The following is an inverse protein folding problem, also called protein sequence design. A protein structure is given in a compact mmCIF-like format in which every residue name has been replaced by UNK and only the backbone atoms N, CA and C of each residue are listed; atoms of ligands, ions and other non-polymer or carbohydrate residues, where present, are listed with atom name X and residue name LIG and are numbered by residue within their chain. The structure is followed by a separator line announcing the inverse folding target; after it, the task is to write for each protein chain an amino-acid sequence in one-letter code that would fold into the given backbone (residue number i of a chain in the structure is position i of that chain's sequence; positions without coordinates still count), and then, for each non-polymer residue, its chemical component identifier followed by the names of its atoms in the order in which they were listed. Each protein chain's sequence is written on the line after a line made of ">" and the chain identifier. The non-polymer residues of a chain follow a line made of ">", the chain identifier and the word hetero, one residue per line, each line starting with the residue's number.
data_IF_770243956550
#
_entry.id   IF_770243956550
#
_cell.length_a   1.000
_cell.length_b   1.000
_cell.length_c   1.000
_cell.angle_alpha   90.00
_cell.angle_beta   90.00
_cell.angle_gamma   90.00
#
_symmetry.space_group_name_H-M   'P 1'
#
loop_
_entity.id
_entity.type
_entity.pdbx_description
1 polymer ?
#
# COMPACT_ATOMS: atom_id res chain seq x y z
N UNK A 1 -4.28 -61.41 42.88
CA UNK A 1 -2.97 -61.44 42.10
C UNK A 1 -3.59 -60.58 41.03
N UNK A 2 -5.16 -60.64 40.26
CA UNK A 2 -5.41 -60.12 39.62
C UNK A 2 -5.26 -58.89 39.41
N UNK A 3 -5.80 -58.13 40.70
CA UNK A 3 -6.07 -56.53 40.82
C UNK A 3 -4.91 -56.26 40.64
N UNK A 4 -4.07 -56.52 41.27
CA UNK A 4 -2.44 -56.05 41.42
C UNK A 4 -1.86 -55.38 39.84
N UNK A 5 -2.21 -56.41 39.32
CA UNK A 5 -1.93 -56.52 37.69
C UNK A 5 -2.74 -55.60 36.72
N UNK A 6 -3.89 -55.57 36.99
CA UNK A 6 -4.59 -54.25 36.80
C UNK A 6 -4.46 -52.96 37.22
N UNK A 7 -4.32 -52.82 38.31
CA UNK A 7 -3.46 -51.75 38.99
C UNK A 7 -2.26 -51.09 38.33
N UNK A 8 -1.04 -52.15 38.17
CA UNK A 8 0.07 -51.53 37.96
C UNK A 8 -0.40 -51.55 36.04
N UNK A 9 -1.24 -52.27 35.54
CA UNK A 9 -1.66 -52.19 33.84
C UNK A 9 -2.25 -50.69 33.69
N UNK A 10 -3.06 -49.84 34.90
CA UNK A 10 -3.62 -48.94 34.81
C UNK A 10 -2.58 -47.58 34.75
N UNK A 11 -1.94 -47.85 35.56
CA UNK A 11 -0.68 -47.19 36.35
C UNK A 11 0.37 -46.59 34.92
N UNK A 12 0.26 -47.93 34.18
CA UNK A 12 1.55 -47.11 33.24
C UNK A 12 0.70 -47.29 32.29
N UNK A 13 -0.50 -46.94 31.66
CA UNK A 13 -1.49 -46.70 30.39
C UNK A 13 -1.37 -45.44 31.05
N UNK A 14 -1.44 -44.71 32.30
CA UNK A 14 -1.98 -43.22 32.87
C UNK A 14 -0.18 -42.55 32.33
N UNK A 15 0.65 -43.11 32.86
CA UNK A 15 1.95 -42.40 32.72
C UNK A 15 2.23 -42.17 30.90
N UNK A 16 2.21 -43.37 30.32
CA UNK A 16 1.94 -43.03 28.54
C UNK A 16 1.14 -42.29 28.19
N UNK A 17 -0.01 -42.01 28.16
CA UNK A 17 -1.03 -40.93 28.10
C UNK A 17 -0.17 -39.57 28.16
N UNK A 18 -0.03 -39.55 29.65
CA UNK A 18 0.46 -38.13 30.15
C UNK A 18 2.14 -37.94 29.49
N UNK A 19 2.65 -38.53 29.17
CA UNK A 19 4.40 -38.55 27.89
C UNK A 19 3.75 -38.27 26.82
N UNK A 20 2.77 -38.75 26.46
CA UNK A 20 1.97 -38.70 25.07
C UNK A 20 1.43 -37.68 24.53
N UNK A 21 0.96 -36.87 25.58
CA UNK A 21 0.15 -35.54 25.73
C UNK A 21 1.41 -34.85 25.29
N UNK A 22 2.55 -34.57 26.69
CA UNK A 22 3.50 -33.88 26.88
C UNK A 22 4.26 -33.79 25.47
N UNK A 23 4.33 -34.73 24.61
CA UNK A 23 5.13 -34.47 23.71
C UNK A 23 4.44 -33.89 22.40
N UNK A 24 2.66 -34.14 22.61
CA UNK A 24 2.44 -33.17 21.37
C UNK A 24 2.20 -32.17 21.71
N UNK A 25 2.00 -31.68 23.20
CA UNK A 25 2.37 -30.08 23.65
C UNK A 25 3.51 -29.55 23.38
N UNK A 26 4.51 -30.40 23.34
CA UNK A 26 5.67 -29.69 22.43
C UNK A 26 5.41 -29.37 20.98
N UNK A 27 5.32 -30.46 20.06
CA UNK A 27 5.03 -30.11 19.07
C UNK A 27 4.35 -29.06 18.27
N UNK A 28 3.33 -29.04 19.11
CA UNK A 28 2.15 -28.03 18.72
C UNK A 28 3.12 -26.11 19.33
N UNK A 29 3.21 -26.55 20.80
CA UNK A 29 4.23 -25.22 20.32
C UNK A 29 5.59 -24.62 20.00
N UNK A 30 6.31 -25.61 19.09
CA UNK A 30 6.73 -25.32 18.26
C UNK A 30 6.36 -25.17 16.82
N UNK A 31 5.47 -25.77 16.80
CA UNK A 31 4.64 -25.02 15.44
C UNK A 31 3.88 -23.72 15.58
N UNK A 32 3.87 -23.74 16.97
CA UNK A 32 3.05 -22.04 16.77
C UNK A 32 4.03 -21.12 17.06
N UNK A 33 5.53 -21.61 17.24
CA UNK A 33 6.36 -20.71 17.24
C UNK A 33 6.61 -20.20 15.89
N UNK A 34 6.94 -21.56 15.03
CA UNK A 34 6.88 -20.87 13.39
C UNK A 34 5.99 -20.21 12.54
N UNK A 35 4.22 -20.43 12.97
CA UNK A 35 3.75 -19.72 12.53
C UNK A 35 3.73 -18.27 13.01
N UNK A 36 3.98 -18.07 14.45
CA UNK A 36 4.03 -16.68 15.37
C UNK A 36 5.39 -16.03 14.26
N UNK A 37 6.34 -16.14 13.78
CA UNK A 37 7.45 -16.11 13.14
C UNK A 37 6.88 -15.54 11.38
N UNK A 38 6.28 -16.31 11.02
CA UNK A 38 5.78 -16.01 9.88
C UNK A 38 4.83 -15.14 9.96
N UNK A 39 4.07 -14.59 10.79
CA UNK A 39 2.67 -14.15 10.62
C UNK A 39 3.79 -12.61 10.89
N UNK A 40 4.77 -12.50 11.90
CA UNK A 40 5.53 -11.23 12.10
C UNK A 40 6.76 -10.84 10.87
N UNK A 41 6.98 -11.92 10.20
CA UNK A 41 7.40 -11.40 8.52
C UNK A 41 6.38 -10.90 7.32
N UNK A 42 5.21 -11.56 7.43
CA UNK A 42 4.32 -10.85 6.63
C UNK A 42 3.95 -9.59 6.84
N UNK A 43 3.61 -9.45 7.93
CA UNK A 43 3.46 -8.02 8.92
C UNK A 43 4.53 -7.28 7.87
N UNK A 44 5.94 -7.19 8.32
CA UNK A 44 6.71 -6.19 8.13
C UNK A 44 6.86 -5.95 6.20
N UNK A 45 6.54 -7.06 5.25
CA UNK A 45 6.01 -7.21 4.72
C UNK A 45 5.07 -6.28 3.68
N UNK A 46 4.25 -6.32 4.29
CA UNK A 46 2.62 -5.43 4.16
C UNK A 46 3.24 -4.49 4.44
N UNK A 47 4.19 -3.75 5.50
CA UNK A 47 4.19 -2.66 5.89
C UNK A 47 5.27 -1.62 5.00
N UNK A 48 5.67 -2.54 4.37
CA UNK A 48 6.81 -2.45 3.08
C UNK A 48 6.06 -1.52 1.90
N UNK A 49 5.19 -2.73 1.91
CA UNK A 49 4.36 -2.80 0.47
C UNK A 49 3.25 -1.17 0.43
N UNK A 50 2.88 -1.21 1.76
CA UNK A 50 2.03 0.10 2.25
C UNK A 50 2.78 1.80 1.90
N UNK A 51 4.51 1.40 2.64
CA UNK A 51 4.64 2.82 2.25
C UNK A 51 4.95 2.82 0.71
N UNK A 52 5.47 1.75 -0.24
CA UNK A 52 5.46 2.02 -1.46
C UNK A 52 4.14 2.50 -2.12
N UNK A 53 3.33 2.11 -1.82
CA UNK A 53 1.43 2.60 -2.34
C UNK A 53 1.44 4.13 -1.57
N UNK A 54 2.04 4.76 -0.78
CA UNK A 54 1.90 6.01 0.02
C UNK A 54 2.89 6.94 -1.37
N UNK A 55 4.00 6.61 -1.18
CA UNK A 55 4.88 6.77 -2.36
C UNK A 55 4.36 7.02 -4.01
N UNK A 56 3.88 5.93 -4.03
CA UNK A 56 2.79 5.84 -5.59
C UNK A 56 1.62 6.83 -5.69
N UNK A 57 1.05 6.82 -4.41
CA UNK A 57 -0.29 8.29 -4.69
C UNK A 57 0.43 9.12 -4.71
N UNK A 58 1.55 9.99 -3.85
CA UNK A 58 2.26 11.09 -4.33
C UNK A 58 2.53 11.63 -5.30
N UNK A 59 3.02 10.64 -5.82
CA UNK A 59 3.67 10.79 -7.74
C UNK A 59 2.31 10.78 -8.67
N UNK A 60 1.49 9.94 -8.21
CA UNK A 60 0.31 10.11 -9.15
C UNK A 60 -0.83 11.40 -8.87
N UNK A 61 -0.77 11.92 -7.57
CA UNK A 61 -0.90 13.59 -7.50
C UNK A 61 0.02 14.66 -8.13
N UNK A 62 1.36 14.24 -7.62
CA UNK A 62 2.22 15.55 -8.85
C UNK A 62 1.93 15.65 -10.14
N UNK A 63 2.33 13.80 -11.04
CA UNK A 63 1.92 14.01 -12.29
C UNK A 63 0.59 14.63 -12.69
N UNK A 64 -0.42 14.06 -11.50
CA UNK A 64 -2.16 14.95 -12.44
C UNK A 64 -1.80 16.37 -12.48
N UNK A 65 -1.25 17.13 -11.39
CA UNK A 65 -1.12 18.67 -11.19
C UNK A 65 -0.29 19.15 -12.42
N UNK A 66 1.09 18.31 -12.85
CA UNK A 66 1.34 18.96 -13.81
C UNK A 66 0.30 18.59 -15.49
N UNK A 67 0.03 17.84 -15.44
CA UNK A 67 -0.71 17.89 -16.36
C UNK A 67 -1.76 18.58 -16.77
N UNK A 68 -2.67 18.60 -15.95
CA UNK A 68 -3.55 19.52 -15.26
C UNK A 68 -3.17 21.24 -15.85
N UNK A 69 -1.99 21.55 -15.47
CA UNK A 69 -1.35 23.24 -15.66
C UNK A 69 -0.82 22.63 -17.27
N UNK A 70 -0.15 21.62 -17.86
CA UNK A 70 0.07 21.64 -18.69
C UNK A 70 -0.95 21.85 -19.86
N UNK A 71 -2.24 21.62 -19.95
CA UNK A 71 -3.25 21.14 -20.61
C UNK A 71 -4.16 22.88 -20.59
N UNK A 72 -4.13 22.97 -19.70
CA UNK A 72 -4.05 24.70 -19.06
C UNK A 72 -3.24 25.77 -20.29
N UNK A 73 -2.24 25.17 -19.82
CA UNK A 73 -1.38 25.90 -21.12
C UNK A 73 -1.35 25.51 -22.50
N UNK A 74 -1.91 24.28 -22.84
CA UNK A 74 -1.98 24.37 -24.45
C UNK A 74 -3.28 24.76 -25.00
N UNK A 75 -4.90 24.94 -23.63
CA UNK A 75 -5.76 25.43 -23.99
C UNK A 75 -5.01 27.05 -24.63
N UNK A 76 -4.77 27.47 -23.22
CA UNK A 76 -3.90 29.12 -23.61
C UNK A 76 -3.35 28.87 -25.16
N UNK A 77 -2.35 28.44 -25.41
CA UNK A 77 -1.30 28.62 -26.73
C UNK A 77 -2.59 28.37 -28.22
N UNK A 78 -3.21 27.47 -27.87
CA UNK A 78 -4.30 27.26 -28.76
C UNK A 78 -5.29 28.31 -29.21
N UNK A 79 -5.67 29.13 -27.83
CA UNK A 79 -6.51 30.34 -28.07
C UNK A 79 -5.88 31.60 -28.58
N UNK A 80 -4.34 31.96 -28.29
CA UNK A 80 -4.04 32.67 -28.95
C UNK A 80 -3.64 32.55 -30.46
N UNK A 81 -3.44 31.30 -31.05
CA UNK A 81 -3.59 31.13 -32.30
C UNK A 81 -4.82 31.34 -32.94
N UNK A 82 -5.76 31.46 -32.53
CA UNK A 82 -7.04 31.65 -32.97
C UNK A 82 -7.57 33.07 -32.68
N UNK A 83 -6.59 33.96 -32.32
CA UNK A 83 -6.96 34.99 -32.56
C UNK A 83 -8.05 35.84 -31.20
N UNK A 84 -8.31 35.01 -30.01
CA UNK A 84 -8.45 34.88 -28.98
C UNK A 84 -8.16 36.18 -28.46
N UNK A 85 -9.08 37.11 -27.55
CA UNK A 85 -8.35 38.14 -26.65
C UNK A 85 -7.66 37.82 -25.61
N UNK A 86 -6.98 38.38 -24.85
CA UNK A 86 -5.84 38.08 -24.04
C UNK A 86 -7.39 38.23 -22.70
N UNK A 87 -8.24 39.14 -22.47
CA UNK A 87 -9.01 38.45 -21.41
C UNK A 87 -10.02 37.01 -21.84
N UNK A 88 -10.08 36.68 -22.64
CA UNK A 88 -11.15 35.56 -23.27
C UNK A 88 -9.78 34.72 -22.38
N UNK A 89 -8.86 34.22 -22.71
CA UNK A 89 -8.24 33.44 -22.44
C UNK A 89 -8.13 33.74 -20.55
N UNK A 90 -7.59 34.50 -20.38
CA UNK A 90 -7.49 34.48 -18.78
C UNK A 90 -8.85 34.39 -17.86
N UNK A 91 -9.92 34.30 -18.66
CA UNK A 91 -11.52 34.17 -18.29
C UNK A 91 -11.67 32.35 -17.88
N UNK A 92 -10.84 31.98 -19.31
CA UNK A 92 -11.19 30.50 -19.33
C UNK A 92 -10.01 29.42 -19.01
N UNK A 93 -9.00 30.03 -18.55
CA UNK A 93 -8.18 29.52 -18.50
C UNK A 93 -7.61 29.49 -16.75
N UNK A 94 -7.99 30.43 -16.74
CA UNK A 94 -7.57 31.04 -14.86
C UNK A 94 -6.21 31.25 -14.55
N UNK A 95 -4.96 31.79 -15.55
CA UNK A 95 -3.90 32.38 -16.02
C UNK A 95 -3.81 34.01 -15.73
N UNK A 96 -2.74 34.13 -14.59
CA UNK A 96 -2.98 35.38 -14.48
C UNK A 96 -1.92 36.16 -15.93
N UNK A 97 -2.51 37.47 -15.82
CA UNK A 97 -2.21 38.44 -16.90
C UNK A 97 -0.85 38.66 -17.23
N UNK A 98 0.19 38.24 -16.62
CA UNK A 98 1.34 38.58 -16.73
C UNK A 98 1.91 37.01 -17.91
N UNK A 99 1.17 35.74 -17.35
CA UNK A 99 1.08 34.37 -17.62
C UNK A 99 0.88 34.37 -19.28
N UNK A 100 -0.29 34.82 -19.51
CA UNK A 100 -1.09 34.92 -20.87
C UNK A 100 -0.25 36.58 -21.53
N UNK A 101 -0.04 37.48 -20.87
CA UNK A 101 1.28 38.15 -21.79
C UNK A 101 2.09 37.70 -22.39
N UNK A 102 2.98 36.50 -21.75
CA UNK A 102 4.27 35.74 -22.28
C UNK A 102 3.53 34.97 -23.49
N UNK A 103 2.47 34.23 -22.89
CA UNK A 103 2.14 33.15 -24.05
C UNK A 103 1.47 33.96 -25.69
N UNK A 104 0.86 35.64 -25.38
CA UNK A 104 0.87 35.95 -26.07
C UNK A 104 1.68 36.36 -27.21
N UNK A 105 2.88 37.21 -26.43
CA UNK A 105 4.07 37.42 -27.37
C UNK A 105 4.68 36.58 -28.15
N UNK A 106 4.55 35.09 -27.47
CA UNK A 106 5.62 34.14 -28.19
C UNK A 106 4.58 33.47 -29.73
N UNK A 107 3.46 33.14 -28.95
CA UNK A 107 2.49 32.68 -29.92
C UNK A 107 1.56 33.29 -30.96
N UNK A 108 1.61 34.52 -30.47
CA UNK A 108 0.92 35.31 -31.51
C UNK A 108 1.06 35.50 -32.75
N UNK A 109 0.90 34.96 -33.80
CA UNK A 109 1.55 34.83 -35.03
C UNK A 109 0.86 35.68 -35.94
#
# INVERSE_FOLDING_TARGET
>A
MLQLQNFRSNKNSIIEYAESINNTSKEIKEYLIVVGNLLEHQKKEILNISEKIVFIEREINRLGNIKGSEDILNVAINMVRQGNSKEEIINKTGLREDEVEAIYTYYKK
#
